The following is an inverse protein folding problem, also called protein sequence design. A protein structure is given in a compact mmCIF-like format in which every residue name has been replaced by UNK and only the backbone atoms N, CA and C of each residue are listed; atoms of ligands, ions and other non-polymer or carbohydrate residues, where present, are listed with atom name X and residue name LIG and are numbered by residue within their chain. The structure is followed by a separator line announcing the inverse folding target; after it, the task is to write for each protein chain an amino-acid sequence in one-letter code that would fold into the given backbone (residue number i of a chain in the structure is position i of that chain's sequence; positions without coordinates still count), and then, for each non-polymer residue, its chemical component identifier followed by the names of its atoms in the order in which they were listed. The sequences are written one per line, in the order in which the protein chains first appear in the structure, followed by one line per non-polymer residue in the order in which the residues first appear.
data_IF_687003672246
#
_entry.id   IF_687003672246
#
_cell.length_a   1.000
_cell.length_b   1.000
_cell.length_c   1.000
_cell.angle_alpha   90.00
_cell.angle_beta   90.00
_cell.angle_gamma   90.00
#
_symmetry.space_group_name_H-M   'P 1'
#
loop_
_entity.id
_entity.type
_entity.pdbx_description
1 polymer ?
#
# COMPACT_ATOMS: atom_id res chain seq x y z
N UNK A 1 50.58 -1.71 -2.27
CA UNK A 1 49.09 -1.55 -1.70
C UNK A 1 48.78 -2.15 -3.33
N UNK A 2 47.82 -3.70 -2.75
CA UNK A 2 46.94 -4.47 -2.90
C UNK A 2 46.11 -3.83 -3.61
N UNK A 3 45.18 -3.77 -4.43
CA UNK A 3 44.38 -3.07 -5.12
C UNK A 3 43.30 -4.71 -4.66
N UNK A 4 42.33 -4.62 -3.61
CA UNK A 4 41.65 -6.12 -3.73
C UNK A 4 40.63 -5.99 -4.87
N UNK A 5 41.03 -6.83 -5.03
CA UNK A 5 39.66 -7.47 -6.78
C UNK A 5 38.60 -7.77 -5.76
N UNK A 6 37.72 -6.48 -6.51
CA UNK A 6 35.83 -6.92 -5.89
C UNK A 6 35.66 -7.85 -6.46
N UNK A 7 35.29 -9.24 -6.21
CA UNK A 7 34.58 -10.01 -6.57
C UNK A 7 33.30 -9.38 -7.22
N UNK A 8 33.09 -9.36 -8.76
CA UNK A 8 32.18 -8.70 -9.52
C UNK A 8 30.62 -9.71 -9.47
N UNK A 9 30.13 -9.79 -8.00
CA UNK A 9 28.71 -9.98 -8.22
C UNK A 9 28.00 -9.59 -9.14
N UNK A 10 27.47 -10.25 -9.86
CA UNK A 10 26.91 -9.56 -11.29
C UNK A 10 25.50 -8.74 -10.36
N UNK A 11 24.78 -7.74 -11.00
CA UNK A 11 24.11 -7.77 -10.76
C UNK A 11 22.65 -8.54 -11.30
N UNK A 12 21.57 -8.41 -10.36
CA UNK A 12 20.59 -9.36 -10.69
C UNK A 12 19.31 -8.77 -11.01
N UNK A 13 18.60 -9.32 -11.25
CA UNK A 13 17.14 -8.99 -11.66
C UNK A 13 16.17 -10.02 -11.74
N UNK A 14 14.54 -9.05 -10.69
CA UNK A 14 13.79 -9.97 -10.53
C UNK A 14 12.67 -9.19 -10.58
N UNK A 15 11.34 -9.93 -10.57
CA UNK A 15 9.93 -9.68 -10.58
C UNK A 15 9.70 -9.61 -9.14
N UNK A 16 8.28 -9.19 -8.61
CA UNK A 16 7.89 -9.38 -7.53
C UNK A 16 6.45 -8.81 -7.66
N UNK A 17 5.82 -9.76 -6.99
CA UNK A 17 4.40 -9.05 -6.91
C UNK A 17 3.26 -10.04 -5.74
N UNK A 18 1.95 -8.97 -5.15
CA UNK A 18 1.29 -9.85 -3.66
C UNK A 18 0.40 -8.93 -3.84
N UNK A 19 -0.17 -8.86 -2.37
CA UNK A 19 -0.98 -8.18 -1.42
C UNK A 19 -0.60 -6.73 -0.83
N UNK A 20 -1.48 -5.95 -1.15
CA UNK A 20 -1.25 -4.61 -0.54
C UNK A 20 -2.75 -4.49 0.14
N UNK A 21 -2.64 -4.13 1.88
CA UNK A 21 -3.92 -3.75 2.52
C UNK A 21 -2.82 -2.26 3.16
N UNK A 22 -3.49 -1.26 2.33
CA UNK A 22 -3.76 0.27 2.83
C UNK A 22 -4.48 0.75 3.70
N UNK A 23 -4.02 1.35 4.75
CA UNK A 23 -4.74 2.27 5.77
C UNK A 23 -4.32 3.90 5.51
N UNK A 24 -5.17 5.00 6.21
CA UNK A 24 -4.29 6.03 6.71
C UNK A 24 -4.73 5.68 7.70
N UNK A 25 -2.96 6.92 8.26
CA UNK A 25 -3.26 7.19 9.70
C UNK A 25 -3.20 8.99 10.14
N UNK A 26 -3.58 10.18 11.37
CA UNK A 26 -2.99 10.96 11.45
C UNK A 26 -4.24 11.88 11.69
N UNK A 27 -4.99 12.85 11.68
CA UNK A 27 -6.17 13.40 12.30
C UNK A 27 -6.74 13.04 11.21
N UNK A 28 -6.92 13.26 10.50
CA UNK A 28 -8.12 12.21 8.99
C UNK A 28 -8.62 11.09 9.92
N UNK A 29 -7.91 10.21 10.25
CA UNK A 29 -8.27 8.62 10.51
C UNK A 29 -8.71 8.79 12.00
N UNK A 30 -8.23 9.81 12.58
CA UNK A 30 -8.93 10.16 14.09
C UNK A 30 -10.14 10.56 14.24
N UNK A 31 -10.61 11.68 13.20
CA UNK A 31 -12.07 12.50 12.87
C UNK A 31 -12.69 11.75 12.46
N UNK A 32 -12.02 10.49 11.65
CA UNK A 32 -13.38 9.67 10.91
C UNK A 32 -13.43 8.48 12.07
N UNK A 33 -12.48 8.27 12.95
CA UNK A 33 -12.69 6.79 13.91
C UNK A 33 -14.09 8.12 14.41
N UNK A 34 -13.70 8.59 15.50
CA UNK A 34 -14.34 9.77 16.18
C UNK A 34 -15.84 10.02 15.58
N UNK A 35 -16.10 10.32 14.51
CA UNK A 35 -17.25 10.35 13.43
C UNK A 35 -17.96 8.89 13.54
N UNK A 36 -16.90 7.77 13.16
CA UNK A 36 -17.65 6.28 13.26
C UNK A 36 -18.15 5.99 14.80
N UNK A 37 -17.67 6.01 15.86
CA UNK A 37 -17.73 6.09 16.99
C UNK A 37 -19.04 6.73 17.39
N UNK A 38 -19.78 8.46 17.16
CA UNK A 38 -20.48 9.05 16.85
C UNK A 38 -21.77 8.28 16.91
N UNK A 39 -22.00 7.35 15.84
CA UNK A 39 -22.76 6.78 15.35
C UNK A 39 -23.32 5.18 15.33
N UNK A 40 -22.78 4.78 17.20
CA UNK A 40 -22.71 4.13 17.27
C UNK A 40 -22.94 2.41 16.41
N UNK A 41 -21.38 2.36 15.65
CA UNK A 41 -20.65 1.47 14.85
C UNK A 41 -21.94 1.24 13.65
N UNK A 42 -22.58 2.39 13.06
CA UNK A 42 -23.22 2.00 12.13
C UNK A 42 -22.60 2.78 10.57
N UNK A 43 -21.44 3.25 10.97
CA UNK A 43 -20.20 3.99 9.80
C UNK A 43 -19.03 3.15 10.60
N UNK A 44 -18.58 1.82 8.99
CA UNK A 44 -17.18 1.36 9.55
C UNK A 44 -15.93 1.20 8.63
N UNK A 45 -15.23 1.66 8.94
CA UNK A 45 -13.87 1.51 8.05
C UNK A 45 -12.91 0.52 7.75
N UNK A 46 -12.59 0.04 7.11
CA UNK A 46 -11.83 -0.87 6.76
C UNK A 46 -11.00 -0.40 5.72
N UNK A 47 -9.19 -1.00 5.48
CA UNK A 47 -8.13 -1.22 5.04
C UNK A 47 -9.13 -2.15 3.56
N UNK A 48 -8.22 -1.65 2.39
CA UNK A 48 -9.09 -2.29 1.10
C UNK A 48 -7.81 -3.12 0.72
N UNK A 49 -8.14 -4.57 0.53
CA UNK A 49 -6.70 -4.94 -0.01
C UNK A 49 -6.92 -5.08 -1.66
N UNK A 50 -5.61 -4.39 -1.81
CA UNK A 50 -5.40 -4.41 -3.44
C UNK A 50 -4.30 -5.47 -3.91
N UNK A 51 -4.05 -5.08 -4.53
CA UNK A 51 -2.38 -5.88 -5.11
C UNK A 51 -1.24 -4.57 -5.96
N UNK A 52 -0.13 -5.31 -6.03
CA UNK A 52 0.85 -4.70 -6.28
C UNK A 52 2.08 -5.64 -7.11
N UNK A 53 2.66 -5.08 -7.75
CA UNK A 53 3.89 -5.88 -9.00
C UNK A 53 4.36 -5.21 -9.62
N UNK A 54 5.89 -5.77 -10.01
CA UNK A 54 6.91 -4.28 -10.39
C UNK A 54 8.45 -5.52 -10.61
N UNK A 55 9.39 -4.63 -10.90
CA UNK A 55 10.70 -5.25 -11.05
C UNK A 55 11.83 -4.27 -10.04
N UNK A 56 12.69 -5.21 -9.96
CA UNK A 56 13.95 -4.71 -9.44
C UNK A 56 15.28 -5.30 -9.55
N UNK A 57 15.76 -4.51 -9.23
CA UNK A 57 17.40 -4.72 -9.92
C UNK A 57 18.25 -4.90 -7.69
N UNK A 58 18.93 -5.75 -7.89
CA UNK A 58 20.01 -6.07 -7.08
C UNK A 58 21.55 -6.08 -6.64
N UNK A 59 21.69 -5.34 -6.86
CA UNK A 59 23.38 -4.59 -6.82
C UNK A 59 23.81 -4.95 -5.40
N UNK A 60 24.63 -6.17 -5.67
CA UNK A 60 25.37 -6.53 -4.56
C UNK A 60 26.65 -5.35 -4.30
N UNK A 61 26.52 -5.25 -2.61
CA UNK A 61 27.92 -4.45 -2.07
C UNK A 61 29.16 -5.07 -1.57
N UNK A 62 28.39 -6.69 -1.10
CA UNK A 62 28.77 -7.61 -0.04
C UNK A 62 28.30 -8.87 -0.28
N UNK A 63 28.98 -9.85 -0.03
CA UNK A 63 28.53 -11.52 -0.21
C UNK A 63 26.85 -11.47 0.61
N UNK A 64 26.78 -10.44 1.56
CA UNK A 64 25.84 -10.27 2.46
C UNK A 64 24.69 -9.09 2.34
N UNK A 65 25.17 -7.81 1.68
CA UNK A 65 24.71 -6.62 1.66
C UNK A 65 24.47 -6.85 -0.09
N UNK A 66 23.14 -5.93 -0.36
CA UNK A 66 22.73 -5.83 -1.49
C UNK A 66 21.89 -4.17 -1.13
N UNK A 67 21.82 -3.66 -2.38
CA UNK A 67 21.05 -2.53 -3.12
C UNK A 67 20.45 -2.92 -4.02
N UNK A 68 18.67 -2.65 -3.58
CA UNK A 68 17.73 -3.14 -4.87
C UNK A 68 16.82 -1.66 -5.00
N UNK A 69 16.77 -1.00 -5.48
CA UNK A 69 15.95 -0.54 -6.29
C UNK A 69 14.93 -1.32 -6.88
N UNK A 70 13.48 -0.46 -7.41
CA UNK A 70 12.83 -1.38 -7.99
C UNK A 70 11.69 0.00 -8.39
N UNK A 71 10.68 -0.92 -9.00
CA UNK A 71 9.51 -0.04 -9.21
C UNK A 71 8.26 -0.59 -9.72
N UNK A 72 7.46 -0.18 -9.18
CA UNK A 72 5.79 -1.40 -8.55
C UNK A 72 4.70 -0.68 -9.12
N UNK A 73 4.05 -0.84 -9.60
CA UNK A 73 2.89 -0.49 -9.57
C UNK A 73 2.25 -1.05 -7.98
N UNK A 74 1.01 0.01 -7.46
CA UNK A 74 0.44 -0.72 -6.70
C UNK A 74 -0.79 0.04 -6.76
N UNK A 75 -2.21 -0.87 -6.17
CA UNK A 75 -3.40 -0.41 -6.24
C UNK A 75 -3.51 -0.64 -4.53
N UNK A 76 -3.88 0.48 -4.23
CA UNK A 76 -4.22 0.90 -2.61
C UNK A 76 -5.44 1.80 -2.60
N UNK A 77 -6.14 1.34 -1.24
CA UNK A 77 -7.95 1.87 -1.10
C UNK A 77 -8.23 2.01 0.03
N UNK A 78 -9.27 2.43 0.41
CA UNK A 78 -10.03 2.60 1.69
C UNK A 78 -11.35 2.57 1.47
N UNK A 79 -12.14 1.81 2.13
CA UNK A 79 -13.55 1.68 1.84
C UNK A 79 -14.55 1.89 3.54
N UNK A 80 -15.26 2.65 3.24
CA UNK A 80 -16.26 3.41 3.71
C UNK A 80 -17.68 2.62 3.65
N UNK A 81 -18.25 1.98 5.13
CA UNK A 81 -19.51 1.52 4.97
C UNK A 81 -20.41 1.79 6.00
N UNK A 82 -21.55 2.42 5.31
CA UNK A 82 -22.97 3.14 6.34
C UNK A 82 -24.00 2.22 6.70
N UNK A 83 -24.09 1.34 7.23
CA UNK A 83 -25.46 0.38 7.37
C UNK A 83 -25.95 0.94 8.34
N UNK A 84 -27.25 1.44 7.75
CA UNK A 84 -28.55 1.54 8.76
C UNK A 84 -29.37 0.58 8.73
N UNK A 85 -30.12 -0.18 9.64
CA UNK A 85 -30.94 -1.40 9.70
C UNK A 85 -31.75 -0.94 10.88
N UNK A 86 -32.90 -1.51 10.47
CA UNK A 86 -34.46 -0.73 12.12
C UNK A 86 -33.94 -2.45 12.43
N UNK A 87 -33.58 -1.99 13.89
CA UNK A 87 -33.77 -3.51 14.66
C UNK A 87 -35.27 -3.99 14.75
N UNK A 88 -35.85 -5.42 14.53
CA UNK A 88 -36.37 -6.40 13.94
C UNK A 88 -37.20 -6.24 12.62
N UNK A 89 -36.40 -5.48 11.67
CA UNK A 89 -37.00 -5.29 10.20
C UNK A 89 -35.30 -5.00 9.11
N UNK A 90 -35.03 -6.12 9.38
CA UNK A 90 -33.39 -6.51 8.80
C UNK A 90 -33.52 -6.39 6.98
N UNK A 91 -35.00 -6.24 6.42
CA UNK A 91 -35.60 -6.10 4.97
C UNK A 91 -35.47 -4.76 4.94
N UNK A 92 -35.87 -4.06 5.73
CA UNK A 92 -35.56 -2.41 5.70
C UNK A 92 -34.12 -1.70 6.11
N UNK A 93 -33.10 -2.23 5.45
CA UNK A 93 -31.67 -1.42 5.64
C UNK A 93 -31.27 -0.52 4.48
N UNK A 94 -30.95 0.54 4.48
CA UNK A 94 -30.22 1.76 4.25
C UNK A 94 -28.71 1.59 4.18
N UNK A 95 -28.20 0.96 2.79
CA UNK A 95 -26.64 0.75 3.13
C UNK A 95 -26.19 2.40 1.73
N UNK A 96 -24.62 2.84 2.79
CA UNK A 96 -24.13 3.46 1.76
C UNK A 96 -22.84 3.08 1.90
N UNK A 97 -22.32 2.73 0.96
CA UNK A 97 -20.63 2.29 0.57
C UNK A 97 -20.09 3.35 0.19
N UNK A 98 -18.95 4.19 0.08
CA UNK A 98 -17.89 4.85 -0.12
C UNK A 98 -16.39 4.09 -0.51
N UNK A 99 -16.14 3.96 -1.87
CA UNK A 99 -14.74 3.12 -1.66
C UNK A 99 -13.83 4.28 -3.01
N UNK A 100 -13.00 4.44 -2.28
CA UNK A 100 -11.51 4.72 -2.78
C UNK A 100 -10.52 4.07 -3.32
N UNK A 101 -10.21 3.80 -4.30
CA UNK A 101 -8.91 3.32 -5.13
C UNK A 101 -7.95 4.10 -5.50
N UNK A 102 -7.08 3.91 -5.65
CA UNK A 102 -5.58 4.66 -5.60
C UNK A 102 -4.49 4.03 -6.04
N UNK A 103 -4.11 4.33 -7.47
CA UNK A 103 -2.91 3.80 -7.96
C UNK A 103 -1.58 4.71 -8.35
N UNK A 104 -1.18 3.66 -7.50
CA UNK A 104 0.52 4.44 -7.37
C UNK A 104 1.58 3.89 -8.09
N UNK A 105 2.54 4.52 -8.31
CA UNK A 105 3.50 3.98 -9.07
C UNK A 105 5.20 4.31 -7.82
N UNK A 106 5.02 3.29 -6.62
CA UNK A 106 5.77 3.34 -5.76
C UNK A 106 7.49 2.85 -6.57
N UNK A 107 8.48 3.52 -5.84
CA UNK A 107 9.96 3.88 -6.36
C UNK A 107 10.57 3.57 -5.03
N UNK A 108 11.10 2.13 -4.70
CA UNK A 108 11.94 2.14 -3.60
C UNK A 108 13.19 1.72 -4.06
N UNK A 109 14.05 2.48 -3.11
CA UNK A 109 15.65 2.52 -3.01
C UNK A 109 15.96 1.35 -1.67
N UNK A 110 16.15 0.18 -1.34
CA UNK A 110 16.41 -0.61 -0.73
C UNK A 110 17.58 -1.27 0.44
N UNK A 111 18.04 -0.94 1.23
CA UNK A 111 19.14 -1.83 1.54
C UNK A 111 19.10 -3.04 1.91
N UNK A 112 19.57 -4.21 1.35
CA UNK A 112 18.65 -5.31 1.80
C UNK A 112 20.24 -6.01 2.26
N UNK A 113 20.14 -7.01 3.65
CA UNK A 113 20.58 -7.70 4.16
C UNK A 113 20.61 -8.72 3.77
N UNK A 114 21.24 -10.28 3.42
CA UNK A 114 20.79 -11.70 3.48
C UNK A 114 21.72 -12.64 4.33
N UNK A 115 21.21 -13.94 4.99
CA UNK A 115 21.41 -13.96 6.29
C UNK A 115 20.71 -15.88 6.12
N UNK A 116 21.68 -16.28 4.43
CA UNK A 116 21.63 -17.82 4.77
C UNK A 116 19.97 -18.12 3.90
N UNK A 117 19.61 -17.09 3.39
CA UNK A 117 18.14 -17.32 2.41
C UNK A 117 17.63 -16.11 3.57
N UNK A 118 17.22 -15.86 4.80
CA UNK A 118 16.48 -14.56 5.70
C UNK A 118 17.18 -13.41 5.15
N UNK A 119 15.78 -12.77 4.08
CA UNK A 119 16.34 -11.18 3.77
C UNK A 119 15.26 -10.12 4.61
N UNK A 120 16.53 -9.09 5.05
CA UNK A 120 15.67 -7.84 5.85
C UNK A 120 16.10 -6.70 5.08
N UNK A 121 15.45 -5.88 5.17
CA UNK A 121 15.82 -5.02 4.23
C UNK A 121 14.74 -3.66 4.44
N UNK A 122 15.05 -2.69 4.48
CA UNK A 122 14.26 -0.90 4.82
C UNK A 122 15.31 -0.01 3.53
N UNK A 123 14.51 1.12 3.33
CA UNK A 123 15.05 2.30 2.87
C UNK A 123 13.87 3.03 2.21
N UNK A 124 14.10 4.39 1.68
CA UNK A 124 13.51 5.07 1.52
C UNK A 124 12.42 5.23 0.22
N UNK A 125 11.41 5.43 0.01
CA UNK A 125 10.74 4.94 -0.79
C UNK A 125 9.95 6.14 -1.64
N UNK A 126 9.93 6.62 -2.43
CA UNK A 126 8.87 7.46 -3.75
C UNK A 126 7.42 6.85 -4.26
N UNK A 127 6.49 7.37 -3.90
CA UNK A 127 5.18 7.26 -4.61
C UNK A 127 4.67 7.78 -5.51
N UNK A 128 4.40 8.00 -7.17
CA UNK A 128 3.59 8.81 -7.59
C UNK A 128 2.32 8.39 -7.76
N UNK A 129 1.52 9.11 -7.53
CA UNK A 129 -0.45 8.97 -7.61
C UNK A 129 -0.60 8.95 -9.00
N UNK A 130 -0.34 8.09 -9.60
CA UNK A 130 -1.34 7.85 -10.88
C UNK A 130 -2.82 8.56 -11.29
N UNK A 131 -3.58 7.52 -10.76
CA UNK A 131 -4.70 8.03 -10.51
C UNK A 131 -5.39 7.77 -9.04
N UNK A 132 -7.10 8.22 -8.75
CA UNK A 132 -7.69 8.00 -7.67
C UNK A 132 -9.10 8.23 -8.05
N UNK A 133 -9.82 7.13 -7.83
CA UNK A 133 -11.39 6.70 -7.75
C UNK A 133 -12.15 6.64 -6.89
N UNK A 134 -12.85 7.63 -6.64
CA UNK A 134 -13.98 7.24 -5.64
C UNK A 134 -15.40 7.16 -6.04
N UNK A 135 -15.83 5.51 -5.65
CA UNK A 135 -17.17 5.10 -6.12
C UNK A 135 -17.78 5.34 -4.87
N UNK A 136 -19.40 6.05 -4.80
CA UNK A 136 -20.10 6.00 -4.08
C UNK A 136 -21.41 5.12 -4.47
N UNK A 137 -21.65 4.37 -3.68
CA UNK A 137 -23.10 4.23 -3.77
C UNK A 137 -24.20 3.51 -2.57
N UNK A 138 -25.23 3.76 -3.06
CA UNK A 138 -26.23 4.37 -1.86
C UNK A 138 -27.24 3.16 -2.64
N UNK A 139 -28.04 2.05 -1.20
CA UNK A 139 -28.96 1.32 -1.44
C UNK A 139 -30.04 1.74 -0.73
N UNK A 140 -31.15 0.84 -1.05
CA UNK A 140 -32.21 0.80 0.23
C UNK A 140 -33.10 -0.03 -0.43
N UNK A 141 -33.66 -1.15 0.63
CA UNK A 141 -34.32 -2.36 0.69
C UNK A 141 -33.74 -3.17 -0.70
N UNK A 142 -32.73 -3.30 -0.74
CA UNK A 142 -31.79 -4.65 -1.36
C UNK A 142 -31.78 -3.39 -3.25
N UNK A 143 -32.34 -2.26 -3.44
CA UNK A 143 -32.16 -1.88 -4.81
C UNK A 143 -30.78 -0.98 -4.38
N UNK A 144 -29.96 -0.67 -6.14
CA UNK A 144 -28.81 0.24 -5.94
C UNK A 144 -29.77 1.47 -6.07
N UNK A 145 -29.47 2.59 -5.92
CA UNK A 145 -30.51 3.92 -6.03
C UNK A 145 -29.27 4.89 -6.72
N UNK A 146 -28.21 4.45 -5.94
CA UNK A 146 -27.03 5.47 -6.52
C UNK A 146 -25.68 4.60 -6.42
N UNK A 147 -25.01 4.69 -7.80
CA UNK A 147 -23.63 3.91 -8.31
C UNK A 147 -22.97 5.30 -8.84
N UNK A 148 -22.01 6.35 -8.73
CA UNK A 148 -21.01 7.28 -9.04
C UNK A 148 -19.93 6.68 -9.00
N UNK A 149 -19.40 6.97 -9.97
CA UNK A 149 -17.38 6.63 -9.79
C UNK A 149 -17.09 8.24 -10.52
N UNK A 150 -16.36 8.67 -9.66
CA UNK A 150 -15.38 10.26 -9.68
C UNK A 150 -14.47 9.92 -9.40
N UNK A 151 -13.62 10.91 -10.73
CA UNK A 151 -12.23 10.84 -10.42
C UNK A 151 -11.97 12.07 -9.25
N UNK A 152 -10.91 11.73 -8.19
CA UNK A 152 -10.85 12.26 -7.16
C UNK A 152 -8.82 12.82 -7.33
N UNK A 153 -8.29 12.55 -8.49
CA UNK A 153 -6.73 12.71 -8.37
C UNK A 153 -6.27 13.80 -8.10
N UNK A 154 -7.01 14.98 -7.86
CA UNK A 154 -6.37 16.66 -7.79
C UNK A 154 -6.59 17.00 -6.40
N UNK A 155 -7.28 16.19 -5.64
CA UNK A 155 -7.70 16.47 -4.01
C UNK A 155 -6.49 15.62 -3.68
N UNK A 156 -5.57 14.74 -3.86
CA UNK A 156 -4.47 14.25 -3.38
C UNK A 156 -3.18 14.80 -4.02
N UNK A 157 -2.35 15.15 -3.12
CA UNK A 157 -0.77 14.72 -3.47
C UNK A 157 -0.45 14.02 -4.73
N UNK A 158 0.47 14.25 -5.83
CA UNK A 158 0.71 13.18 -6.67
C UNK A 158 1.76 12.47 -5.94
N UNK A 159 3.15 13.41 -5.51
CA UNK A 159 4.81 12.60 -4.75
C UNK A 159 3.89 12.30 -3.44
N UNK A 160 4.79 11.35 -2.97
CA UNK A 160 4.34 10.88 -1.45
C UNK A 160 5.17 10.13 -1.38
N UNK A 161 6.33 10.55 -0.09
CA UNK A 161 7.79 10.26 -0.05
C UNK A 161 7.60 9.47 1.41
N UNK A 162 8.37 7.80 1.81
CA UNK A 162 8.16 7.48 2.66
C UNK A 162 9.26 6.36 3.13
N UNK A 163 9.31 5.31 3.68
CA UNK A 163 10.12 4.67 3.79
C UNK A 163 9.12 3.47 3.97
N UNK A 164 10.36 2.53 3.73
CA UNK A 164 9.68 0.64 3.61
C UNK A 164 10.65 -0.33 4.27
N UNK A 165 10.45 -1.04 4.74
CA UNK A 165 10.83 -2.22 5.85
C UNK A 165 10.34 -3.32 5.88
N UNK A 166 11.43 -4.61 5.66
CA UNK A 166 10.83 -5.21 5.95
C UNK A 166 11.31 -6.68 5.89
N UNK A 167 10.65 -7.77 5.89
CA UNK A 167 11.88 -9.32 5.92
C UNK A 167 11.38 -10.10 4.88
N UNK A 168 12.00 -11.33 4.53
CA UNK A 168 11.69 -12.38 3.30
C UNK A 168 12.38 -12.93 3.57
N UNK A 169 11.99 -14.50 3.10
CA UNK A 169 12.90 -15.79 2.48
C UNK A 169 13.28 -15.95 0.98
N UNK A 170 14.68 -16.09 1.21
CA UNK A 170 15.14 -16.65 -0.69
C UNK A 170 14.85 -18.40 -0.75
N UNK A 171 14.33 -18.83 -1.24
CA UNK A 171 14.02 -20.24 -1.80
C UNK A 171 15.78 -20.73 -2.27
N UNK A 172 16.21 -21.68 -2.63
CA UNK A 172 17.24 -22.01 -3.84
C UNK A 172 15.97 -21.81 -5.26
N UNK A 173 16.75 -21.78 -6.12
CA UNK A 173 16.26 -21.13 -7.34
C UNK A 173 15.62 -19.94 -7.72
N UNK A 174 15.76 -18.91 -6.68
CA UNK A 174 15.26 -17.46 -6.89
C UNK A 174 14.21 -17.25 -6.60
N UNK A 175 13.52 -18.11 -6.17
CA UNK A 175 12.12 -17.75 -5.41
C UNK A 175 12.08 -17.09 -4.34
N UNK A 176 11.68 -15.91 -3.49
CA UNK A 176 11.28 -15.60 -2.63
C UNK A 176 10.09 -15.04 -2.14
N UNK A 177 9.68 -15.22 -0.64
CA UNK A 177 8.62 -14.74 -0.01
C UNK A 177 8.96 -13.39 0.58
N UNK A 178 8.10 -12.26 0.96
CA UNK A 178 8.64 -11.29 1.73
C UNK A 178 7.26 -11.31 2.07
N UNK A 179 7.61 -9.44 3.53
CA UNK A 179 6.77 -9.01 4.42
C UNK A 179 7.26 -7.72 4.14
N UNK A 180 6.73 -6.78 3.93
CA UNK A 180 6.85 -5.29 4.39
C UNK A 180 5.91 -4.08 4.66
N UNK A 181 6.26 -3.14 5.42
CA UNK A 181 5.37 -1.95 5.57
C UNK A 181 5.98 -0.75 5.45
N UNK A 182 5.20 -0.29 4.49
CA UNK A 182 4.84 1.18 4.22
C UNK A 182 4.75 2.38 4.84
N UNK A 183 6.00 3.40 5.26
CA UNK A 183 5.91 4.47 6.02
C UNK A 183 5.40 5.33 5.69
N UNK A 184 4.49 6.29 5.22
CA UNK A 184 4.61 7.72 4.45
C UNK A 184 4.67 8.53 5.08
N UNK A 185 5.82 9.32 5.06
CA UNK A 185 6.06 10.80 5.47
C UNK A 185 5.23 12.26 5.05
N UNK A 186 5.18 11.92 3.83
CA UNK A 186 4.45 13.18 3.07
C UNK A 186 2.93 12.97 3.57
N UNK A 187 2.24 14.20 3.90
CA UNK A 187 0.65 14.50 3.55
C UNK A 187 0.50 14.14 2.27
N UNK A 188 -0.77 13.23 2.65
CA UNK A 188 -1.43 12.31 1.05
C UNK A 188 -2.64 13.72 0.98
N UNK A 189 -2.96 14.72 1.52
CA UNK A 189 -4.06 15.90 1.38
C UNK A 189 -3.40 17.09 0.42
N UNK A 190 -3.78 17.44 -0.49
CA UNK A 190 -3.03 18.37 -1.69
C UNK A 190 -3.47 19.65 -0.76
N UNK A 191 -4.69 20.13 -0.37
CA UNK A 191 -4.64 21.26 0.29
C UNK A 191 -4.25 21.46 1.89
N UNK A 192 -3.43 20.28 2.08
CA UNK A 192 -2.30 20.13 3.56
C UNK A 192 -3.59 20.54 4.75
N UNK A 193 -4.93 20.70 4.40
CA UNK A 193 -6.48 20.87 5.49
C UNK A 193 -6.23 19.87 6.86
N UNK A 194 -5.80 18.41 6.45
CA UNK A 194 -5.50 17.46 7.31
C UNK A 194 -4.24 16.91 7.40
N UNK A 195 -3.69 16.20 8.55
CA UNK A 195 -2.55 15.37 8.58
C UNK A 195 -2.88 13.85 8.25
N UNK A 196 -3.00 13.32 7.18
CA UNK A 196 -3.03 12.26 6.78
C UNK A 196 -1.82 11.41 5.95
N UNK A 197 -1.66 10.54 6.23
CA UNK A 197 -0.28 9.84 5.91
C UNK A 197 -0.59 8.27 5.28
N UNK A 198 -0.17 7.77 4.28
CA UNK A 198 -0.30 6.23 3.62
C UNK A 198 0.51 5.40 5.22
N UNK A 199 0.10 4.26 4.98
CA UNK A 199 0.34 2.84 5.77
C UNK A 199 0.02 1.92 4.97
N UNK A 200 1.33 1.23 4.69
CA UNK A 200 0.61 0.13 3.86
C UNK A 200 1.21 -1.25 4.30
N UNK A 201 0.88 -2.48 4.83
CA UNK A 201 1.16 -4.03 4.79
C UNK A 201 1.34 -4.88 3.59
N UNK A 202 2.67 -5.15 2.67
CA UNK A 202 2.54 -5.99 1.69
C UNK A 202 2.94 -6.97 2.00
N UNK A 203 2.20 -8.35 1.07
CA UNK A 203 2.60 -9.30 1.02
C UNK A 203 3.18 -10.42 -0.32
N UNK A 204 4.00 -10.88 -0.42
CA UNK A 204 4.31 -11.59 -1.87
C UNK A 204 5.34 -12.66 -1.88
N UNK A 205 5.04 -12.48 -3.22
CA UNK A 205 6.56 -13.34 -4.11
C UNK A 205 7.01 -12.71 -5.13
N UNK A 206 8.63 -12.95 -5.01
CA UNK A 206 9.75 -12.72 -5.77
C UNK A 206 10.26 -13.69 -6.75
N UNK A 207 10.74 -13.52 -7.75
CA UNK A 207 11.44 -14.18 -8.48
C UNK A 207 12.74 -13.46 -9.10
N UNK A 208 14.01 -14.22 -8.72
CA UNK A 208 15.16 -13.58 -9.15
C UNK A 208 16.17 -14.08 -10.25
N UNK A 209 16.50 -12.80 -11.28
CA UNK A 209 16.83 -14.27 -12.63
C UNK A 209 18.31 -14.60 -12.26
#
# INVERSE_FOLDING_TARGET
MSLGAFAQSSASFGIKAGVVNATISGDAANSLSSAIDFTNGAIKQSGRTGFYSGVYASLPLSNTVSIEPGIYYAQKGYELKGELGIKGADFIGANAKARLTTHYIDIPVLVKANFGGLEVFAGPQVSYLANADLRTTAGLLGFNLLNRNTNVSEQFNKLDAGLTGGIGYRFGKGVSINASYDHGLSRIDANKSMNAYNRAVKVGIGYSF
#
